data_IF_404768102939
#
_entry.id   IF_404768102939
#
_cell.length_a   1.000
_cell.length_b   1.000
_cell.length_c   1.000
_cell.angle_alpha   90.00
_cell.angle_beta   90.00
_cell.angle_gamma   90.00
#
_symmetry.space_group_name_H-M   'P 1'
#
loop_
_entity.id
_entity.type
_entity.pdbx_description
1 polymer ?
#
# COMPACT_ATOMS: atom_id res chain seq x y z
N UNK A 1 7.59 37.50 -16.35
CA UNK A 1 8.87 37.30 -16.06
C UNK A 1 8.68 35.71 -15.82
N UNK A 2 8.27 34.96 -16.64
CA UNK A 2 7.92 33.20 -16.38
C UNK A 2 9.32 32.67 -16.11
N UNK A 3 9.22 32.07 -14.79
CA UNK A 3 10.69 31.60 -14.36
C UNK A 3 10.25 29.90 -14.90
N UNK A 4 10.59 29.48 -16.27
CA UNK A 4 10.93 28.74 -17.15
C UNK A 4 12.07 27.67 -16.21
N UNK A 5 11.45 27.09 -15.27
CA UNK A 5 12.19 25.40 -14.51
C UNK A 5 13.02 24.60 -15.78
N UNK A 6 13.98 24.52 -15.94
CA UNK A 6 14.37 23.85 -17.33
C UNK A 6 14.66 22.41 -16.44
N UNK A 7 13.36 21.22 -16.93
CA UNK A 7 13.87 19.87 -16.63
C UNK A 7 14.88 19.49 -17.12
N UNK A 8 16.12 19.93 -16.87
CA UNK A 8 17.43 19.57 -17.02
C UNK A 8 16.51 17.77 -17.26
N UNK A 9 16.68 17.22 -17.86
CA UNK A 9 16.77 15.32 -18.41
C UNK A 9 18.24 15.55 -18.06
N UNK A 10 18.67 14.79 -16.70
CA UNK A 10 19.87 14.62 -15.83
C UNK A 10 20.11 13.58 -17.08
N UNK A 11 20.73 13.22 -18.18
CA UNK A 11 21.52 12.43 -18.50
C UNK A 11 23.07 12.37 -17.58
N UNK A 12 22.18 11.57 -16.22
CA UNK A 12 23.28 11.34 -15.35
C UNK A 12 23.61 9.47 -16.03
N UNK A 13 24.75 10.24 -16.12
CA UNK A 13 25.71 9.18 -16.37
C UNK A 13 25.25 7.77 -15.71
N UNK A 14 25.03 6.56 -16.67
CA UNK A 14 24.78 5.24 -15.37
C UNK A 14 24.08 5.20 -14.22
N UNK A 15 23.60 5.65 -14.06
CA UNK A 15 22.51 5.43 -12.13
C UNK A 15 21.64 4.54 -12.68
N UNK A 16 22.56 2.87 -12.87
CA UNK A 16 22.35 1.56 -13.38
C UNK A 16 21.26 1.45 -11.91
N UNK A 17 20.15 1.50 -12.53
CA UNK A 17 18.59 0.98 -11.99
C UNK A 17 18.74 -0.45 -11.20
N UNK A 18 18.40 -0.98 -10.15
CA UNK A 18 17.98 -2.32 -9.92
C UNK A 18 17.42 -2.86 -10.89
N UNK A 19 17.56 -2.57 -12.01
CA UNK A 19 17.23 -3.79 -13.36
C UNK A 19 18.22 -5.07 -13.63
N UNK A 20 19.43 -5.57 -12.85
CA UNK A 20 20.32 -6.36 -13.11
C UNK A 20 20.56 -7.23 -11.90
N UNK A 21 19.69 -6.48 -10.78
CA UNK A 21 19.77 -7.47 -9.42
C UNK A 21 18.89 -8.49 -9.16
N UNK A 22 19.38 -9.64 -8.59
CA UNK A 22 18.41 -10.57 -8.78
C UNK A 22 17.90 -10.34 -6.95
N UNK A 23 16.84 -10.18 -6.79
CA UNK A 23 16.09 -10.06 -5.31
C UNK A 23 16.02 -11.34 -4.38
N UNK A 24 16.94 -10.83 -3.28
CA UNK A 24 16.81 -12.22 -2.38
C UNK A 24 15.27 -12.45 -2.15
N UNK A 25 14.91 -14.04 -2.12
CA UNK A 25 13.59 -14.48 -2.49
C UNK A 25 13.57 -14.76 -0.69
N UNK A 26 12.69 -14.42 0.65
CA UNK A 26 12.86 -15.39 1.86
C UNK A 26 11.13 -15.62 1.79
N UNK A 27 11.09 -17.27 2.56
CA UNK A 27 10.31 -17.53 2.88
C UNK A 27 10.59 -18.22 4.52
N UNK A 28 9.09 -17.78 5.00
CA UNK A 28 9.30 -17.48 6.50
C UNK A 28 8.53 -17.36 7.18
N UNK A 29 8.29 -17.30 8.61
CA UNK A 29 7.39 -16.48 9.38
C UNK A 29 7.14 -14.89 8.90
N UNK A 30 5.83 -14.42 9.04
CA UNK A 30 5.94 -12.60 8.10
C UNK A 30 4.76 -12.17 9.56
N UNK A 31 5.35 -11.23 9.74
CA UNK A 31 4.27 -10.58 10.30
C UNK A 31 3.64 -9.01 10.06
N UNK A 32 2.89 -9.57 8.49
CA UNK A 32 2.43 -8.36 8.23
C UNK A 32 0.78 -8.76 7.99
N UNK A 33 0.33 -7.50 7.96
CA UNK A 33 -1.84 -7.80 8.21
C UNK A 33 -1.42 -8.26 6.64
N UNK A 34 -2.97 -8.83 6.62
CA UNK A 34 -3.62 -9.38 5.43
C UNK A 34 -4.29 -7.91 4.53
N UNK A 35 -4.80 -8.46 3.58
CA UNK A 35 -5.11 -7.32 2.91
C UNK A 35 -6.72 -6.75 2.88
N UNK A 36 -7.12 -7.04 4.45
CA UNK A 36 -8.74 -6.56 4.51
C UNK A 36 -8.16 -5.18 5.27
N UNK A 37 -7.03 -4.88 5.89
CA UNK A 37 -7.08 -3.15 6.61
C UNK A 37 -6.65 -2.67 5.52
N UNK A 38 -6.17 -2.72 4.29
CA UNK A 38 -6.67 -1.69 2.68
C UNK A 38 -8.42 -1.69 2.81
N UNK A 39 -8.98 -2.12 3.06
CA UNK A 39 -10.58 -1.79 3.17
C UNK A 39 -10.95 -0.70 3.90
N UNK A 40 -10.03 -0.45 5.17
CA UNK A 40 -10.16 1.09 5.97
C UNK A 40 -9.57 2.44 5.10
N UNK A 41 -9.07 2.34 4.51
CA UNK A 41 -8.29 3.38 3.59
C UNK A 41 -9.59 3.40 2.46
N UNK A 42 -9.78 2.49 2.03
CA UNK A 42 -10.66 2.66 0.76
C UNK A 42 -11.78 2.71 0.72
N UNK A 43 -12.65 2.54 2.15
CA UNK A 43 -14.12 3.05 2.68
C UNK A 43 -14.00 4.12 3.43
N UNK A 44 -12.78 4.75 3.41
CA UNK A 44 -12.79 6.50 3.51
C UNK A 44 -12.81 7.25 2.58
N UNK A 45 -11.67 6.79 0.96
CA UNK A 45 -11.85 7.41 0.08
C UNK A 45 -12.83 7.48 -0.85
N UNK A 46 -13.63 6.11 -0.42
CA UNK A 46 -15.00 5.99 -1.82
C UNK A 46 -16.33 5.62 -0.69
N UNK A 47 -16.85 7.02 -0.65
CA UNK A 47 -17.84 7.01 0.84
C UNK A 47 -19.17 6.30 0.31
N UNK A 48 -19.33 6.19 -1.06
CA UNK A 48 -20.45 5.27 -1.45
C UNK A 48 -20.49 3.95 -1.55
N UNK A 49 -19.06 3.47 -1.63
CA UNK A 49 -19.12 1.62 -1.75
C UNK A 49 -19.36 1.30 -0.39
N UNK A 50 -19.92 0.26 -0.56
CA UNK A 50 -19.91 -1.16 0.97
C UNK A 50 -18.64 -2.32 0.66
N UNK A 51 -18.07 -2.78 1.52
CA UNK A 51 -17.57 -4.07 1.32
C UNK A 51 -17.69 -4.94 2.32
N UNK A 52 -17.96 -5.83 1.77
CA UNK A 52 -19.16 -7.15 2.62
C UNK A 52 -17.66 -8.33 2.61
N UNK A 53 -17.52 -8.08 4.16
CA UNK A 53 -16.39 -9.55 4.25
C UNK A 53 -16.80 -10.76 4.71
N UNK A 54 -16.73 -11.96 3.75
CA UNK A 54 -17.50 -13.40 4.18
C UNK A 54 -16.00 -13.64 5.02
N UNK A 55 -16.27 -13.95 6.03
CA UNK A 55 -14.90 -14.26 6.81
C UNK A 55 -15.19 -14.97 8.30
N UNK A 56 -14.42 -15.28 8.97
CA UNK A 56 -14.08 -15.38 10.62
C UNK A 56 -14.47 -14.34 11.36
N UNK A 57 -14.71 -14.26 12.77
CA UNK A 57 -14.74 -12.93 13.72
C UNK A 57 -13.31 -12.77 13.96
N UNK A 58 -12.27 -13.66 13.64
CA UNK A 58 -10.67 -12.64 13.23
C UNK A 58 -10.92 -11.66 12.50
N UNK A 59 -11.44 -11.96 11.17
CA UNK A 59 -11.28 -10.93 10.27
C UNK A 59 -12.17 -9.98 10.88
N UNK A 60 -13.16 -10.22 11.37
CA UNK A 60 -13.96 -8.54 12.28
C UNK A 60 -13.41 -7.97 13.11
N UNK A 61 -12.58 -8.46 14.50
CA UNK A 61 -11.94 -7.92 15.29
C UNK A 61 -10.57 -7.77 14.60
N UNK A 62 -9.71 -7.42 13.50
CA UNK A 62 -8.80 -6.92 13.05
C UNK A 62 -9.40 -6.10 12.51
N UNK A 63 -10.29 -6.02 11.29
CA UNK A 63 -11.28 -4.42 10.95
C UNK A 63 -11.32 -3.72 11.96
N UNK A 64 -12.19 -4.14 12.73
CA UNK A 64 -12.61 -3.16 14.59
C UNK A 64 -11.27 -2.87 14.87
N UNK A 65 -10.93 -3.55 15.19
CA UNK A 65 -9.17 -3.12 16.20
C UNK A 65 -8.55 -1.79 15.43
N UNK A 66 -8.28 -2.10 14.04
CA UNK A 66 -7.47 -1.45 12.63
C UNK A 66 -8.43 -0.02 12.47
N UNK A 67 -9.44 -0.09 12.56
CA UNK A 67 -10.53 1.17 11.69
C UNK A 67 -10.69 2.01 13.10
N UNK A 68 -10.43 1.66 14.44
CA UNK A 68 -10.71 2.27 15.71
C UNK A 68 -12.47 2.55 16.00
N UNK A 69 -13.36 2.26 15.29
CA UNK A 69 -14.46 1.88 15.17
C UNK A 69 -15.14 0.61 15.74
N UNK A 70 -15.74 0.67 17.05
CA UNK A 70 -16.46 -0.66 17.32
C UNK A 70 -17.52 -0.78 16.38
N UNK A 71 -17.42 -1.91 15.72
CA UNK A 71 -19.21 -2.51 15.18
C UNK A 71 -19.24 -3.47 16.34
#
# INVERSE_FOLDING_TARGET
MSTVIPIRAETSAQTSGCTDVVPLVERGQREVFCGLTGIIWLHRKIQDAFFLVVGSRTCAHLIQSAAGVMI
#
